data_IF_885087042074
#
_entry.id   IF_885087042074
#
_cell.length_a   1.000
_cell.length_b   1.000
_cell.length_c   1.000
_cell.angle_alpha   90.00
_cell.angle_beta   90.00
_cell.angle_gamma   90.00
#
_symmetry.space_group_name_H-M   'P 1'
#
loop_
_entity.id
_entity.type
_entity.pdbx_description
1 polymer ?
#
# COMPACT_ATOMS: atom_id res chain seq x y z
N UNK A 1 17.08 -5.38 -1.61
CA UNK A 1 16.07 -5.63 -0.70
C UNK A 1 15.07 -7.08 -1.48
N UNK A 2 14.71 -8.15 -0.93
CA UNK A 2 13.75 -8.63 -1.34
C UNK A 2 12.18 -9.07 -0.67
N UNK A 3 11.41 -8.60 -1.02
CA UNK A 3 10.70 -9.34 -0.17
C UNK A 3 10.11 -10.89 -0.67
N UNK A 4 10.02 -11.64 0.17
CA UNK A 4 9.78 -13.13 -0.19
C UNK A 4 8.55 -13.89 0.66
N UNK A 5 7.88 -14.27 0.18
CA UNK A 5 6.04 -14.89 0.07
C UNK A 5 6.41 -15.99 0.17
N UNK A 6 6.19 -16.87 1.41
CA UNK A 6 6.47 -18.11 1.10
C UNK A 6 4.80 -19.43 1.88
N UNK A 7 4.34 -19.79 0.95
CA UNK A 7 2.54 -20.58 1.44
C UNK A 7 2.30 -20.07 1.99
N UNK A 8 1.93 -18.70 1.65
CA UNK A 8 0.67 -17.56 2.71
C UNK A 8 -0.57 -18.41 2.09
N UNK A 9 -1.21 -18.52 3.28
CA UNK A 9 -2.51 -18.69 2.81
C UNK A 9 -3.81 -18.66 4.70
N UNK A 10 -4.88 -18.07 4.15
CA UNK A 10 -5.86 -18.18 5.32
C UNK A 10 -6.73 -19.12 4.64
N UNK A 11 -7.89 -19.66 5.66
CA UNK A 11 -8.98 -20.59 5.43
C UNK A 11 -9.76 -19.74 4.25
N UNK A 12 -9.33 -18.92 3.83
CA UNK A 12 -9.98 -17.77 2.62
C UNK A 12 -9.39 -17.80 1.34
N UNK A 13 -7.97 -17.53 1.37
CA UNK A 13 -7.68 -17.64 0.24
C UNK A 13 -6.01 -18.18 0.22
N UNK A 14 -5.25 -18.34 -1.05
CA UNK A 14 -3.90 -19.14 -0.78
C UNK A 14 -3.78 -20.50 -1.00
N UNK A 15 -2.34 -21.37 -1.25
CA UNK A 15 -1.06 -20.33 -0.61
C UNK A 15 -0.93 -19.99 -1.97
N UNK A 16 0.26 -18.82 -1.60
CA UNK A 16 0.19 -18.10 -2.14
C UNK A 16 2.44 -17.99 -1.80
N UNK A 17 2.87 -17.71 -3.13
CA UNK A 17 4.46 -17.87 -3.11
C UNK A 17 4.58 -16.52 -4.39
N UNK A 18 5.24 -15.55 -4.16
CA UNK A 18 5.76 -14.25 -4.53
C UNK A 18 6.93 -13.88 -4.35
N UNK A 19 8.02 -13.58 -4.82
CA UNK A 19 9.00 -12.52 -4.62
C UNK A 19 9.12 -11.23 -5.36
N UNK A 20 9.44 -10.30 -4.84
CA UNK A 20 9.60 -9.10 -5.60
C UNK A 20 10.91 -7.57 -5.26
N UNK A 21 11.32 -7.67 -5.55
CA UNK A 21 13.12 -7.48 -5.74
C UNK A 21 12.95 -5.51 -4.90
N UNK A 22 13.71 -5.17 -4.83
CA UNK A 22 13.63 -3.20 -4.95
C UNK A 22 13.35 -2.34 -6.32
N UNK A 23 12.79 -2.05 -5.97
CA UNK A 23 12.38 -0.80 -7.05
C UNK A 23 11.46 -1.46 -7.71
N UNK A 24 10.69 -2.54 -7.12
CA UNK A 24 10.39 -3.52 -8.29
C UNK A 24 8.47 -3.06 -7.85
N UNK A 25 7.73 -2.98 -8.85
CA UNK A 25 6.06 -2.60 -8.55
C UNK A 25 5.58 -4.26 -9.65
N UNK A 26 4.93 -4.51 -8.54
CA UNK A 26 3.97 -5.68 -9.01
C UNK A 26 2.44 -5.20 -8.57
N UNK A 27 1.61 -5.42 -9.90
CA UNK A 27 0.10 -5.18 -10.15
C UNK A 27 -0.60 -5.73 -9.99
N UNK A 28 -1.79 -5.97 -9.16
CA UNK A 28 -2.84 -7.11 -8.48
C UNK A 28 -4.21 -6.39 -9.15
N UNK A 29 -4.48 -7.28 -10.14
CA UNK A 29 -5.85 -7.02 -10.59
C UNK A 29 -6.81 -8.27 -10.63
N UNK A 30 -8.13 -7.74 -10.35
CA UNK A 30 -9.35 -9.17 -10.08
C UNK A 30 -10.68 -8.71 -9.63
N UNK A 31 -11.66 -9.73 -9.69
CA UNK A 31 -12.66 -8.99 -9.24
C UNK A 31 -13.04 -8.62 -7.80
N UNK A 32 -14.06 -7.62 -7.81
CA UNK A 32 -13.91 -7.49 -5.74
C UNK A 32 -14.63 -8.75 -5.16
N UNK A 33 -14.48 -9.05 -3.62
CA UNK A 33 -14.49 -10.11 -3.69
C UNK A 33 -13.22 -11.36 -3.73
N UNK A 34 -12.48 -11.50 -4.55
CA UNK A 34 -11.66 -11.99 -4.77
C UNK A 34 -10.21 -12.58 -3.72
N UNK A 35 -9.68 -11.82 -2.71
CA UNK A 35 -9.02 -11.85 -1.81
C UNK A 35 -8.17 -10.76 -1.82
N UNK A 36 -7.71 -9.64 -2.67
CA UNK A 36 -6.52 -8.73 -3.12
C UNK A 36 -6.38 -8.24 -1.78
N UNK A 37 -7.29 -7.80 -0.90
CA UNK A 37 -7.15 -6.76 0.02
C UNK A 37 -6.78 -8.02 1.66
N UNK A 38 -7.35 -9.32 1.64
CA UNK A 38 -7.26 -10.25 2.60
C UNK A 38 -5.37 -10.56 2.45
N UNK A 39 -4.86 -11.00 0.78
CA UNK A 39 -3.56 -10.90 0.81
C UNK A 39 -2.82 -10.05 0.90
N UNK A 40 -3.13 -8.49 0.65
CA UNK A 40 -1.98 -7.45 1.41
C UNK A 40 -2.12 -7.26 2.89
N UNK A 41 -3.14 -7.60 3.47
CA UNK A 41 -3.40 -7.29 4.82
C UNK A 41 -2.51 -8.67 5.75
N UNK A 42 -2.63 -9.76 5.06
CA UNK A 42 -1.94 -11.22 5.19
C UNK A 42 -0.08 -11.03 5.56
N UNK A 43 0.24 -10.13 4.26
CA UNK A 43 1.88 -9.59 4.29
C UNK A 43 2.21 -8.98 5.46
N UNK A 44 1.35 -7.99 5.28
CA UNK A 44 1.46 -6.64 6.46
C UNK A 44 1.03 -7.25 7.81
N UNK A 45 0.98 -8.63 7.98
CA UNK A 45 0.78 -9.16 9.79
C UNK A 45 -0.56 -8.57 10.24
N UNK A 46 -1.83 -7.97 9.45
CA UNK A 46 -2.45 -7.77 9.86
C UNK A 46 -3.87 -8.90 10.12
N UNK A 47 -3.77 -9.96 9.48
CA UNK A 47 -4.69 -10.85 9.28
C UNK A 47 -3.98 -12.17 9.85
N UNK A 48 -4.63 -13.39 10.40
CA UNK A 48 -3.96 -14.81 10.84
C UNK A 48 -3.73 -15.28 9.35
N UNK A 49 -2.90 -15.77 9.43
CA UNK A 49 -2.32 -16.90 8.27
C UNK A 49 -1.26 -17.54 8.76
N UNK A 50 -1.36 -18.87 7.62
CA UNK A 50 -0.06 -19.86 7.90
C UNK A 50 1.30 -19.39 6.70
N UNK A 51 2.18 -20.01 6.53
CA UNK A 51 3.23 -19.48 5.67
C UNK A 51 3.92 -18.49 6.37
N UNK A 52 4.86 -17.43 5.85
CA UNK A 52 5.48 -16.71 6.24
C UNK A 52 6.30 -15.71 5.32
N UNK A 53 6.26 -14.44 5.63
CA UNK A 53 6.83 -13.24 4.47
C UNK A 53 8.30 -12.98 5.36
N UNK A 54 9.18 -13.22 4.46
CA UNK A 54 10.86 -12.79 4.68
C UNK A 54 11.30 -11.18 3.85
N UNK A 55 11.72 -10.55 4.47
CA UNK A 55 12.39 -8.90 4.52
C UNK A 55 14.06 -9.08 3.88
N UNK A 56 14.33 -9.36 2.63
CA UNK A 56 15.85 -9.82 3.07
C UNK A 56 15.57 -11.40 3.59
N UNK A 57 16.69 -11.70 4.35
CA UNK A 57 16.41 -13.27 4.71
C UNK A 57 15.68 -13.32 6.24
N UNK A 58 15.33 -11.93 6.70
CA UNK A 58 14.74 -12.03 7.76
C UNK A 58 12.79 -12.69 7.98
N UNK A 59 13.16 -13.22 8.62
CA UNK A 59 11.47 -13.48 8.53
C UNK A 59 10.66 -12.84 9.68
N UNK A 60 9.41 -12.43 8.93
CA UNK A 60 8.52 -12.06 10.10
C UNK A 60 8.32 -12.13 11.06
N UNK A 61 7.78 -13.50 11.26
CA UNK A 61 7.91 -14.22 12.46
C UNK A 61 9.66 -13.98 13.73
N UNK A 62 9.88 -13.32 13.68
CA UNK A 62 11.57 -12.98 14.08
C UNK A 62 11.08 -11.75 14.50
N UNK A 63 10.48 -10.94 14.34
CA UNK A 63 10.36 -9.37 14.28
C UNK A 63 9.37 -9.14 15.05
N UNK A 64 9.46 -7.90 15.77
CA UNK A 64 8.43 -7.45 17.05
C UNK A 64 6.62 -7.36 15.86
N UNK A 65 5.94 -7.11 15.51
CA UNK A 65 4.93 -6.91 14.57
C UNK A 65 4.95 -4.95 14.04
N UNK A 66 4.96 -4.72 15.45
CA UNK A 66 4.90 -3.00 15.18
C UNK A 66 6.28 -2.34 13.92
N UNK A 67 7.40 -3.18 14.13
CA UNK A 67 8.60 -3.31 13.67
C UNK A 67 8.18 -3.55 11.99
N UNK A 68 7.89 -4.64 11.67
CA UNK A 68 7.79 -5.30 10.60
C UNK A 68 6.36 -4.74 9.98
N UNK A 69 5.40 -3.71 10.64
CA UNK A 69 4.45 -2.52 10.07
C UNK A 69 5.07 -1.58 9.67
N UNK A 70 6.16 -1.03 10.35
CA UNK A 70 7.16 -0.09 9.62
C UNK A 70 7.87 -0.08 8.51
N UNK A 71 8.01 -1.35 8.48
CA UNK A 71 8.93 -1.55 6.99
C UNK A 71 8.13 -2.04 5.96
N UNK A 72 6.83 -2.54 6.00
CA UNK A 72 5.97 -3.16 4.88
C UNK A 72 4.69 -2.51 5.36
N UNK A 73 4.38 -1.15 4.78
CA UNK A 73 2.87 -0.80 5.15
C UNK A 73 1.89 -1.15 4.14
N UNK A 74 1.34 -1.29 5.40
CA UNK A 74 -0.78 -1.42 4.27
C UNK A 74 -0.94 -0.22 4.22
N UNK A 75 -1.67 0.27 2.90
CA UNK A 75 -2.27 1.35 2.80
C UNK A 75 -4.36 0.97 2.34
N UNK A 76 -5.03 1.02 3.26
CA UNK A 76 -5.94 0.43 2.64
C UNK A 76 -6.91 1.30 1.80
N UNK A 77 -7.58 0.87 1.05
CA UNK A 77 -8.44 2.05 0.09
C UNK A 77 -9.22 2.92 0.46
N UNK A 78 -9.82 2.51 1.78
CA UNK A 78 -10.72 3.57 2.66
C UNK A 78 -9.36 3.57 3.96
N UNK A 79 -8.60 5.00 4.05
CA UNK A 79 -8.03 4.94 5.12
C UNK A 79 -8.54 4.95 6.88
N UNK A 80 -7.98 4.34 7.82
CA UNK A 80 -8.74 4.75 9.40
C UNK A 80 -8.67 6.13 9.58
N UNK A 81 -9.32 6.53 9.94
CA UNK A 81 -9.38 7.91 10.86
C UNK A 81 -9.84 7.72 12.25
N UNK A 82 -8.82 8.23 13.80
CA UNK A 82 -9.42 7.65 14.70
C UNK A 82 -9.32 8.99 15.62
N UNK A 83 -8.91 10.01 15.37
CA UNK A 83 -8.79 11.26 15.87
C UNK A 83 -9.96 12.39 15.37
N UNK A 84 -10.42 13.31 15.39
CA UNK A 84 -11.21 14.50 15.30
C UNK A 84 -10.36 15.40 14.31
N UNK A 85 -8.65 15.41 14.52
CA UNK A 85 -8.09 16.67 13.94
C UNK A 85 -7.13 15.67 12.92
N UNK A 86 -7.12 16.26 12.19
CA UNK A 86 -6.47 15.48 10.52
C UNK A 86 -4.93 15.02 11.16
N UNK A 87 -3.63 16.59 11.78
CA UNK A 87 -3.24 16.27 12.27
C UNK A 87 -2.72 15.25 13.29
N UNK A 88 -3.19 15.09 13.94
CA UNK A 88 -2.98 13.88 15.13
C UNK A 88 -3.00 12.22 14.48
N UNK A 89 -3.20 12.42 13.25
CA UNK A 89 -2.91 10.85 12.73
C UNK A 89 -1.46 10.46 11.79
N UNK A 90 -0.44 12.24 12.29
CA UNK A 90 0.44 11.69 11.58
C UNK A 90 1.57 11.71 12.94
N UNK A 91 3.22 10.83 12.70
CA UNK A 91 3.67 10.69 13.80
C UNK A 91 4.74 11.90 13.89
N UNK A 92 4.91 12.14 12.40
CA UNK A 92 5.98 13.21 12.22
C UNK A 92 5.32 14.32 10.94
N UNK A 93 4.93 15.24 11.45
CA UNK A 93 3.58 16.18 10.90
C UNK A 93 4.59 17.14 9.72
N UNK A 94 5.60 17.20 10.28
CA UNK A 94 6.71 18.27 9.24
C UNK A 94 7.17 17.60 7.98
N UNK A 95 7.06 16.16 8.17
CA UNK A 95 7.73 15.42 7.15
C UNK A 95 6.15 15.31 6.31
N UNK A 96 5.25 15.44 6.67
CA UNK A 96 3.61 14.77 6.01
C UNK A 96 3.38 16.48 5.63
N UNK A 97 3.78 17.73 5.72
CA UNK A 97 3.32 18.97 5.60
C UNK A 97 4.21 18.69 4.16
N UNK A 98 5.33 18.61 4.00
CA UNK A 98 6.27 18.28 3.23
C UNK A 98 6.18 17.67 2.23
N UNK A 99 5.56 16.29 2.17
CA UNK A 99 4.89 15.62 1.30
C UNK A 99 3.53 16.06 0.34
N UNK A 100 3.04 16.97 1.41
CA UNK A 100 1.20 17.35 1.09
C UNK A 100 1.42 18.02 -0.48
N UNK A 101 2.27 18.98 -0.94
CA UNK A 101 2.26 19.34 -2.39
C UNK A 101 2.38 18.47 -3.36
N UNK A 102 3.42 17.50 -3.47
CA UNK A 102 3.40 16.56 -4.31
C UNK A 102 1.95 15.67 -4.29
N UNK A 103 1.21 15.38 -3.45
CA UNK A 103 0.27 14.81 -3.67
C UNK A 103 -1.15 15.72 -3.66
N UNK A 104 -0.66 16.61 -4.06
CA UNK A 104 -1.93 17.95 -4.60
C UNK A 104 -2.95 17.92 -3.53
N UNK A 105 -2.29 17.92 -2.09
CA UNK A 105 -3.02 18.38 -1.02
C UNK A 105 -2.43 19.73 -0.42
N UNK A 106 -3.54 20.72 0.09
CA UNK A 106 -3.35 21.38 0.80
C UNK A 106 -2.63 22.11 2.36
N UNK A 107 -1.52 22.17 2.69
CA UNK A 107 -1.13 21.94 4.31
C UNK A 107 -1.86 21.87 4.99
N UNK A 108 -3.02 23.42 4.37
CA UNK A 108 -4.10 24.05 5.66
C UNK A 108 -5.18 22.84 5.76
N UNK A 109 -5.04 21.70 5.19
CA UNK A 109 -6.29 20.65 5.72
C UNK A 109 -5.26 19.69 6.70
N UNK A 110 -4.03 19.37 6.75
CA UNK A 110 -3.72 19.23 8.53
C UNK A 110 -4.84 20.07 10.12
N UNK A 111 -4.72 21.34 9.71
CA UNK A 111 -5.41 21.64 10.46
C UNK A 111 -7.14 21.69 10.65
N UNK A 112 -7.46 21.22 9.83
CA UNK A 112 -8.89 20.56 9.43
C UNK A 112 -9.66 19.58 10.35
N UNK A 113 -10.83 19.50 10.79
CA UNK A 113 -11.34 18.52 11.34
C UNK A 113 -11.34 17.37 10.33
N UNK A 114 -11.29 15.99 10.16
CA UNK A 114 -11.45 14.78 9.40
C UNK A 114 -12.73 14.41 8.68
N UNK A 115 -13.33 14.97 9.47
CA UNK A 115 -15.23 14.89 8.68
C UNK A 115 -15.43 15.86 7.47
N UNK A 116 -14.42 17.15 7.58
CA UNK A 116 -14.62 17.91 6.62
C UNK A 116 -13.61 17.37 5.46
N UNK A 117 -13.22 16.62 5.40
CA UNK A 117 -12.53 15.71 4.10
C UNK A 117 -12.84 15.35 2.97
N UNK A 118 -12.64 15.19 1.83
CA UNK A 118 -13.28 14.63 0.98
C UNK A 118 -12.73 13.29 0.93
N UNK A 119 -13.30 12.29 0.35
CA UNK A 119 -12.84 11.02 -0.35
C UNK A 119 -10.97 11.19 -0.49
N UNK A 120 -11.48 11.77 -1.72
CA UNK A 120 -10.00 11.97 -2.42
C UNK A 120 -9.27 12.70 -1.76
N UNK A 121 -9.23 13.39 -0.77
CA UNK A 121 -8.67 13.95 0.38
C UNK A 121 -8.01 12.96 1.45
N UNK A 122 -8.71 12.63 1.94
CA UNK A 122 -8.71 10.88 3.11
C UNK A 122 -8.00 10.39 2.58
N UNK A 123 -7.91 9.71 1.00
CA UNK A 123 -6.99 8.89 0.64
C UNK A 123 -5.97 9.30 0.45
N UNK A 124 -5.51 10.52 -0.26
CA UNK A 124 -3.70 10.89 -0.56
C UNK A 124 -3.56 11.23 0.94
N UNK A 125 -3.97 11.57 1.85
CA UNK A 125 -3.65 12.05 3.33
C UNK A 125 -3.10 10.79 3.71
N UNK A 126 -4.23 9.30 3.47
CA UNK A 126 -3.78 8.37 4.08
C UNK A 126 -2.52 7.54 3.40
N UNK A 127 -2.29 8.38 2.30
CA UNK A 127 -0.88 7.49 1.71
C UNK A 127 0.30 8.48 2.01
N UNK A 128 0.22 9.66 2.24
CA UNK A 128 1.11 10.56 2.96
C UNK A 128 1.83 10.05 4.02
N UNK A 129 0.38 9.24 4.87
CA UNK A 129 0.59 8.84 6.15
C UNK A 129 1.60 7.27 6.11
N UNK A 130 1.61 6.84 5.15
CA UNK A 130 2.08 5.82 4.96
C UNK A 130 3.50 6.15 4.44
N UNK A 131 3.93 7.06 3.63
CA UNK A 131 4.95 7.20 3.00
C UNK A 131 5.58 8.07 4.39
N UNK A 132 5.31 8.64 5.03
CA UNK A 132 6.23 9.23 6.13
C UNK A 132 6.88 7.94 7.16
N UNK A 133 6.05 6.85 7.11
CA UNK A 133 7.25 5.86 7.81
C UNK A 133 8.45 5.50 7.08
N UNK A 134 8.38 5.68 5.59
CA UNK A 134 9.55 5.57 5.20
C UNK A 134 9.79 4.18 5.05
N UNK A 135 8.58 3.33 4.64
CA UNK A 135 8.63 2.08 4.37
C UNK A 135 9.90 1.49 3.08
N UNK A 136 10.14 0.41 3.19
CA UNK A 136 10.58 -0.74 2.50
C UNK A 136 9.98 -1.44 1.39
N UNK A 137 8.49 -1.75 1.61
CA UNK A 137 7.87 -1.93 1.09
C UNK A 137 6.13 -1.36 0.97
N UNK A 138 5.62 -0.79 0.00
CA UNK A 138 4.16 -0.38 0.23
C UNK A 138 3.46 -1.68 -0.16
N UNK A 139 2.64 -1.51 0.11
CA UNK A 139 1.19 -2.56 0.19
C UNK A 139 -0.14 -1.82 -0.14
N UNK A 140 -0.58 -1.46 -1.29
CA UNK A 140 -1.76 -0.56 -1.52
C UNK A 140 -2.86 -0.71 -2.11
N UNK A 141 -3.83 -0.87 -1.36
CA UNK A 141 -5.18 -0.74 -1.95
C UNK A 141 -5.69 -0.01 -2.66
N UNK A 142 -6.60 -0.27 -3.85
CA UNK A 142 -6.93 0.85 -4.64
C UNK A 142 -6.09 2.01 -4.06
N UNK A 143 -5.32 2.78 -4.28
CA UNK A 143 -4.28 4.45 -4.46
C UNK A 143 -5.21 5.21 -4.83
N UNK A 144 -5.90 4.71 -5.96
CA UNK A 144 -6.54 6.26 -7.04
C UNK A 144 -8.08 5.97 -7.25
N UNK A 145 -8.74 5.32 -6.50
CA UNK A 145 -9.80 4.83 -6.87
C UNK A 145 -11.02 5.95 -6.44
N UNK A 146 -10.39 6.80 -5.47
CA UNK A 146 -11.17 7.98 -5.43
C UNK A 146 -10.76 9.44 -5.91
N UNK A 147 -9.56 9.12 -6.79
CA UNK A 147 -9.33 10.34 -7.88
C UNK A 147 -9.48 10.87 -8.84
N UNK A 148 -9.27 11.89 -9.44
CA UNK A 148 -9.38 12.21 -10.49
C UNK A 148 -8.41 11.81 -11.38
N UNK A 149 -8.36 12.45 -12.96
CA UNK A 149 -6.86 12.14 -13.57
C UNK A 149 -5.71 12.44 -13.01
N UNK A 150 -5.66 13.96 -12.71
CA UNK A 150 -4.66 15.14 -12.65
C UNK A 150 -4.01 14.39 -10.89
N UNK A 151 -4.95 14.13 -9.80
CA UNK A 151 -4.66 13.57 -8.64
C UNK A 151 -4.00 12.38 -8.84
N UNK A 152 -4.30 11.46 -9.62
CA UNK A 152 -3.83 10.19 -10.14
C UNK A 152 -2.04 10.31 -10.77
N UNK A 153 -2.24 11.00 -11.65
CA UNK A 153 -0.81 11.14 -12.35
C UNK A 153 -0.08 11.70 -11.02
N UNK A 154 -0.60 12.57 -9.89
CA UNK A 154 0.49 12.56 -8.89
C UNK A 154 1.05 11.63 -7.94
N UNK A 155 -0.36 10.61 -7.45
CA UNK A 155 0.20 9.82 -6.99
C UNK A 155 1.36 8.55 -7.93
N UNK A 156 0.81 8.43 -8.89
CA UNK A 156 1.89 7.48 -9.69
C UNK A 156 3.56 8.28 -9.89
N UNK A 157 3.75 9.27 -10.07
CA UNK A 157 4.69 9.94 -10.19
C UNK A 157 5.14 9.70 -8.78
N UNK A 158 4.41 9.93 -7.38
CA UNK A 158 5.74 9.71 -6.80
C UNK A 158 5.71 8.31 -6.19
N UNK A 159 4.89 7.61 -7.04
CA UNK A 159 4.94 5.65 -6.75
C UNK A 159 6.15 5.56 -7.16
N UNK A 160 6.52 6.28 -8.34
CA UNK A 160 7.76 5.93 -9.24
C UNK A 160 8.98 6.72 -8.50
N UNK A 161 8.70 7.62 -7.97
CA UNK A 161 9.84 8.29 -6.98
C UNK A 161 10.32 6.94 -5.77
N UNK A 162 9.01 6.57 -5.14
CA UNK A 162 9.85 5.82 -4.17
C UNK A 162 10.14 4.40 -5.17
N UNK A 163 10.00 3.69 -6.01
CA UNK A 163 10.35 2.78 -6.68
C UNK A 163 11.86 3.25 -7.37
N UNK A 164 12.05 4.23 -7.64
CA UNK A 164 13.42 4.39 -8.11
C UNK A 164 14.32 5.03 -7.02
N UNK A 165 13.77 5.37 -5.61
CA UNK A 165 14.50 4.98 -4.56
C UNK A 165 14.67 3.92 -3.59
N UNK A 166 14.33 2.46 -4.22
CA UNK A 166 14.75 1.57 -4.12
C UNK A 166 13.54 0.56 -2.84
N UNK A 167 12.49 1.18 -2.51
CA UNK A 167 11.08 0.89 -2.23
C UNK A 167 10.66 -0.03 -3.18
N UNK A 168 9.64 -1.23 -2.61
CA UNK A 168 9.44 -2.16 -4.05
C UNK A 168 7.77 -1.63 -3.19
N UNK A 169 6.92 -2.11 -4.25
CA UNK A 169 5.09 -1.86 -4.07
C UNK A 169 4.46 -2.99 -4.52
N UNK A 170 3.82 -3.21 -4.05
CA UNK A 170 2.96 -4.32 -4.61
C UNK A 170 1.00 -3.22 -4.17
N UNK A 171 0.67 -3.70 -5.68
CA UNK A 171 -0.20 -2.54 -5.77
C UNK A 171 -1.38 -3.22 -6.49
N UNK A 172 -2.81 -2.99 -5.80
CA UNK A 172 -4.49 -3.85 -6.06
C UNK A 172 -4.98 -2.46 -6.69
N UNK A 173 -5.40 -3.02 -7.70
CA UNK A 173 -6.13 -1.78 -8.64
C UNK A 173 -7.13 -2.29 -9.75
N UNK A 174 -8.12 -1.48 -9.76
CA UNK A 174 -9.49 -2.04 -10.84
C UNK A 174 -8.87 -1.59 -12.35
N UNK A 175 -8.38 -0.53 -12.24
CA UNK A 175 -7.60 0.02 -13.48
C UNK A 175 -6.37 -1.24 -14.13
N UNK A 176 -6.92 -1.47 -15.22
CA UNK A 176 -6.13 -2.29 -16.10
C UNK A 176 -4.80 -1.37 -16.86
N UNK A 177 -5.43 0.11 -17.48
CA UNK A 177 -4.05 1.03 -17.31
C UNK A 177 -2.76 1.46 -16.35
N UNK A 178 -3.85 1.64 -15.52
CA UNK A 178 -2.62 1.64 -13.98
C UNK A 178 -1.62 0.80 -13.73
N UNK A 179 -2.64 -0.37 -14.01
CA UNK A 179 -1.54 -1.67 -13.68
C UNK A 179 -0.73 -1.78 -14.52
N UNK A 180 -0.23 -1.08 -16.18
CA UNK A 180 -0.19 -1.57 -17.20
C UNK A 180 1.47 -0.29 -17.00
N UNK A 181 0.75 0.99 -16.63
CA UNK A 181 1.67 2.03 -16.44
C UNK A 181 2.64 2.19 -15.42
N UNK A 182 2.33 1.26 -14.17
CA UNK A 182 3.36 1.52 -13.04
C UNK A 182 3.70 -0.34 -12.69
N UNK A 183 2.92 -1.36 -12.83
CA UNK A 183 3.32 -2.67 -12.83
C UNK A 183 4.87 -3.20 -14.17
N UNK A 184 5.75 -3.71 -13.22
CA UNK A 184 6.94 -4.26 -13.55
C UNK A 184 6.45 -5.88 -14.08
N UNK A 185 5.55 -6.20 -13.49
CA UNK A 185 5.02 -7.55 -13.12
C UNK A 185 3.66 -7.21 -12.76
N UNK A 186 2.61 -8.20 -13.63
CA UNK A 186 1.14 -8.26 -13.42
C UNK A 186 0.38 -9.69 -12.98
N UNK A 187 -0.17 -9.40 -11.80
CA UNK A 187 -0.87 -10.71 -11.63
C UNK A 187 -2.61 -10.48 -11.63
N UNK A 188 -3.38 -11.69 -11.46
CA UNK A 188 -4.62 -11.49 -11.30
C UNK A 188 -4.93 -12.25 -10.55
N UNK A 189 -5.78 -11.63 -9.43
CA UNK A 189 -6.53 -12.52 -8.33
C UNK A 189 -7.88 -13.41 -9.05
N UNK A 190 -7.59 -14.89 -9.32
CA UNK A 190 -8.59 -15.62 -9.90
C UNK A 190 -8.51 -16.42 -8.55
N UNK A 191 -9.70 -17.16 -8.50
CA UNK A 191 -10.39 -17.75 -7.53
C UNK A 191 -9.15 -18.42 -6.52
N UNK A 192 -8.71 -17.23 -5.58
CA UNK A 192 -8.10 -17.03 -4.64
C UNK A 192 -6.77 -17.30 -4.51
N UNK A 193 -6.28 -17.21 -5.80
CA UNK A 193 -4.98 -17.37 -5.92
C UNK A 193 -4.43 -16.47 -7.16
N UNK A 194 -3.22 -15.97 -7.25
CA UNK A 194 -2.59 -15.24 -8.03
C UNK A 194 -2.35 -15.85 -9.04
N UNK A 195 -2.48 -15.54 -10.53
CA UNK A 195 -1.82 -16.28 -12.15
C UNK A 195 -1.22 -14.79 -12.58
N UNK A 196 0.35 -14.79 -12.95
CA UNK A 196 0.78 -13.97 -13.75
C UNK A 196 0.04 -13.80 -14.67
N UNK A 197 -0.24 -12.52 -15.78
CA UNK A 197 -0.76 -12.48 -16.83
C UNK A 197 0.16 -11.13 -17.75
#
# INVERSE_FOLDING_TARGET
>A
MTLRIAGLRSPLAGPFDLAIEAGECIAITGASGSGKSLFLRMISDLDPCEGDVFLDDRSRRNMPAPEWRRQVVYNPAEPGWWAEDVASHFADIEAARTLAPCLGVPTELFDSPVLRLSTGERQRLGLIRALTLDPKVLLLDEPTGALDADNTALVEAMLKQRLSDGASVIMVTHSAEQAARLGDRRFRMAERRLVEV
#
